data_IF_911276952254
#
_entry.id   IF_911276952254
#
_cell.length_a   1.000
_cell.length_b   1.000
_cell.length_c   1.000
_cell.angle_alpha   90.00
_cell.angle_beta   90.00
_cell.angle_gamma   90.00
#
_symmetry.space_group_name_H-M   'P 1'
#
loop_
_entity.id
_entity.type
_entity.pdbx_description
1 polymer ?
#
# COMPACT_ATOMS: atom_id res chain seq x y z
N UNK A 1 -5.17 0.53 23.91
CA UNK A 1 -4.77 1.30 23.09
C UNK A 1 -3.52 0.65 21.96
N UNK A 2 -3.28 0.92 20.57
CA UNK A 2 -2.72 0.45 19.83
C UNK A 2 -1.84 1.51 20.19
N UNK A 3 -0.55 0.32 20.48
CA UNK A 3 0.84 1.10 20.77
C UNK A 3 1.21 1.99 19.31
N UNK A 4 1.49 3.25 20.00
CA UNK A 4 2.02 4.63 19.12
C UNK A 4 3.41 4.41 19.30
N UNK A 5 4.08 4.01 17.87
CA UNK A 5 5.45 4.23 17.88
C UNK A 5 5.50 5.70 17.72
N UNK A 6 6.00 6.56 18.70
CA UNK A 6 6.87 7.81 18.32
C UNK A 6 8.28 7.78 18.89
N UNK A 7 9.10 8.12 18.23
CA UNK A 7 10.19 8.74 18.82
C UNK A 7 10.56 9.83 18.25
N UNK A 8 10.22 10.65 19.49
CA UNK A 8 10.69 12.23 19.07
C UNK A 8 11.64 13.07 18.91
N UNK A 9 13.01 11.79 19.34
CA UNK A 9 14.56 12.28 19.82
C UNK A 9 14.92 11.18 18.83
N UNK A 10 14.33 10.66 17.70
CA UNK A 10 15.33 10.00 16.64
C UNK A 10 16.08 10.95 15.70
N UNK A 11 17.28 10.22 15.53
CA UNK A 11 18.17 11.02 14.70
C UNK A 11 18.28 10.41 13.25
N UNK A 12 17.85 11.30 12.64
CA UNK A 12 18.16 10.85 11.14
C UNK A 12 19.60 10.98 10.76
N UNK A 13 20.12 10.25 10.12
CA UNK A 13 21.16 9.62 9.09
C UNK A 13 20.91 9.97 7.90
N UNK A 14 21.65 10.76 6.73
CA UNK A 14 21.36 10.79 5.19
C UNK A 14 22.27 10.53 4.64
N UNK A 15 22.38 9.17 3.60
CA UNK A 15 23.33 9.34 2.69
C UNK A 15 22.43 9.67 1.45
N UNK A 16 23.20 10.70 0.32
CA UNK A 16 22.74 11.40 -0.02
C UNK A 16 23.22 11.01 -1.63
N UNK A 17 24.19 10.06 -1.49
CA UNK A 17 24.23 9.35 -3.22
C UNK A 17 23.60 8.27 -2.89
N UNK A 18 22.76 7.46 -1.75
CA UNK A 18 21.73 6.52 -2.20
C UNK A 18 20.25 7.36 -2.30
N UNK A 19 19.87 8.17 -1.62
CA UNK A 19 18.95 9.05 -2.34
C UNK A 19 18.84 9.48 -3.69
N UNK A 20 20.15 10.17 -3.96
CA UNK A 20 20.31 10.56 -5.75
C UNK A 20 19.97 9.18 -6.59
N UNK A 21 20.18 7.86 -6.52
CA UNK A 21 20.38 6.76 -7.10
C UNK A 21 18.88 5.87 -6.81
N UNK A 22 18.10 6.46 -5.81
CA UNK A 22 16.41 6.01 -5.54
C UNK A 22 15.86 6.98 -6.84
N UNK A 23 16.43 8.46 -6.36
CA UNK A 23 15.59 9.52 -7.27
C UNK A 23 15.96 9.18 -8.79
N UNK A 24 17.01 8.99 -9.35
CA UNK A 24 17.48 8.13 -10.81
C UNK A 24 15.99 7.24 -11.34
N UNK A 25 15.93 5.98 -10.12
CA UNK A 25 14.78 5.15 -10.63
C UNK A 25 13.25 5.88 -10.56
N UNK A 26 12.99 6.94 -10.50
CA UNK A 26 11.60 7.75 -9.95
C UNK A 26 10.97 7.32 -11.35
N UNK A 27 9.91 6.33 -11.56
CA UNK A 27 8.82 6.42 -12.50
C UNK A 27 8.20 6.96 -12.71
N UNK A 28 7.88 6.79 -14.08
CA UNK A 28 7.14 8.09 -14.53
C UNK A 28 5.73 7.02 -14.74
N UNK A 29 4.49 7.73 -14.12
CA UNK A 29 3.13 7.24 -14.33
C UNK A 29 2.71 6.83 -15.46
N UNK A 30 2.22 5.91 -15.56
CA UNK A 30 1.05 5.91 -17.13
C UNK A 30 -0.59 6.43 -17.11
N UNK A 31 -1.08 7.11 -17.47
CA UNK A 31 -2.33 7.49 -17.45
C UNK A 31 -3.12 6.85 -18.95
N UNK A 32 -4.68 6.10 -17.93
CA UNK A 32 -5.47 5.42 -18.17
C UNK A 32 -6.33 6.24 -18.39
N UNK A 33 -7.62 6.52 -19.46
CA UNK A 33 -8.36 6.89 -18.97
C UNK A 33 -9.89 5.85 -19.20
N UNK A 34 -10.54 5.24 -17.79
CA UNK A 34 -11.65 4.90 -17.74
C UNK A 34 -12.61 5.70 -17.30
N UNK A 35 -14.12 5.02 -17.19
CA UNK A 35 -15.38 5.54 -17.28
C UNK A 35 -16.13 4.70 -16.47
N UNK A 36 -17.12 5.04 -15.66
CA UNK A 36 -18.09 4.18 -15.29
C UNK A 36 -18.62 2.87 -16.02
N UNK A 37 -18.93 2.15 -16.14
CA UNK A 37 -19.94 1.12 -16.96
C UNK A 37 -21.71 0.74 -16.41
N UNK A 38 -21.89 1.19 -15.62
CA UNK A 38 -23.08 1.56 -14.98
C UNK A 38 -23.71 2.21 -14.27
N UNK A 39 -25.27 2.89 -14.13
CA UNK A 39 -25.52 3.96 -12.87
C UNK A 39 -26.16 2.63 -11.98
N UNK A 40 -25.99 2.84 -10.62
CA UNK A 40 -26.18 1.45 -9.79
C UNK A 40 -27.21 1.83 -8.50
N UNK A 41 -28.00 0.86 -8.09
CA UNK A 41 -28.74 1.12 -6.64
C UNK A 41 -27.54 0.43 -5.52
N UNK A 42 -27.19 0.64 -4.77
CA UNK A 42 -27.19 0.23 -3.51
C UNK A 42 -27.82 -0.13 -2.43
N UNK A 43 -28.12 -1.41 -2.09
CA UNK A 43 -28.86 -1.36 -1.03
C UNK A 43 -28.73 -2.47 0.45
N UNK A 44 -28.90 -1.33 1.28
CA UNK A 44 -28.37 -1.95 2.35
C UNK A 44 -29.29 -3.45 3.12
N UNK A 45 -28.62 -4.03 3.38
CA UNK A 45 -29.38 -5.51 4.00
C UNK A 45 -29.14 -5.83 5.17
N UNK A 46 -29.85 -7.04 5.51
CA UNK A 46 -29.27 -7.23 6.92
C UNK A 46 -27.61 -8.02 6.66
N UNK A 47 -27.54 -8.74 5.34
CA UNK A 47 -25.93 -8.94 5.68
C UNK A 47 -24.82 -8.41 5.65
N UNK A 48 -23.50 -9.14 5.67
CA UNK A 48 -22.07 -7.90 5.73
C UNK A 48 -22.35 -7.02 4.88
N UNK A 49 -22.31 -7.18 3.19
CA UNK A 49 -22.11 -6.29 2.06
C UNK A 49 -23.53 -6.03 1.59
N UNK A 50 -23.96 -5.01 1.18
CA UNK A 50 -25.08 -4.77 0.45
C UNK A 50 -25.40 -5.18 -0.80
N UNK A 51 -26.66 -5.48 -1.68
CA UNK A 51 -26.71 -5.49 -2.81
C UNK A 51 -26.49 -4.41 -3.82
N UNK A 52 -25.65 -4.51 -4.95
CA UNK A 52 -25.93 -3.71 -6.01
C UNK A 52 -26.73 -4.43 -7.32
N UNK A 53 -27.31 -3.14 -7.19
CA UNK A 53 -28.76 -3.74 -8.63
C UNK A 53 -28.02 -2.85 -9.27
N UNK A 54 -28.01 -2.79 -10.57
CA UNK A 54 -27.78 -1.74 -12.08
C UNK A 54 -29.01 -1.34 -11.95
N UNK A 55 -29.18 0.07 -11.51
CA UNK A 55 -30.45 1.01 -12.34
C UNK A 55 -30.35 1.42 -13.49
N UNK A 56 -29.46 1.54 -14.10
CA UNK A 56 -29.02 1.90 -15.63
C UNK A 56 -28.19 1.85 -16.13
N UNK A 57 -27.93 2.21 -17.77
CA UNK A 57 -26.81 2.32 -18.42
C UNK A 57 -25.62 3.34 -18.25
N UNK A 58 -24.97 3.62 -18.33
CA UNK A 58 -24.43 5.34 -18.27
C UNK A 58 -24.28 6.09 -19.07
N UNK A 59 -24.47 5.48 -20.41
CA UNK A 59 -25.13 6.33 -21.86
C UNK A 59 -26.12 7.49 -21.51
N UNK A 60 -27.56 7.13 -20.18
CA UNK A 60 -28.34 7.94 -19.64
C UNK A 60 -28.19 8.58 -18.24
N UNK A 61 -26.82 9.04 -17.80
CA UNK A 61 -26.22 9.93 -17.04
C UNK A 61 -26.45 11.18 -17.40
N UNK A 62 -26.36 11.63 -18.60
CA UNK A 62 -26.94 12.92 -18.85
C UNK A 62 -28.27 13.30 -18.73
N UNK A 63 -29.07 12.14 -18.58
CA UNK A 63 -30.72 12.24 -18.18
C UNK A 63 -31.14 12.15 -16.87
N UNK A 64 -29.68 12.41 -16.01
CA UNK A 64 -29.68 12.13 -14.45
C UNK A 64 -30.21 13.64 -14.02
N UNK A 65 -31.12 14.39 -13.89
CA UNK A 65 -31.37 15.57 -13.90
C UNK A 65 -31.52 15.38 -12.18
N UNK A 66 -30.60 16.02 -11.20
CA UNK A 66 -30.55 16.20 -9.70
C UNK A 66 -30.80 17.01 -9.26
N UNK A 67 -31.72 17.10 -8.78
CA UNK A 67 -32.76 18.25 -7.39
C UNK A 67 -32.03 17.75 -6.11
N UNK A 68 -31.82 19.28 -5.25
CA UNK A 68 -31.83 19.56 -3.65
C UNK A 68 -32.43 18.14 -3.06
N UNK A 69 -31.27 17.14 -2.68
CA UNK A 69 -31.18 15.72 -1.80
C UNK A 69 -31.18 14.54 -2.68
N UNK A 70 -30.87 14.50 -4.20
CA UNK A 70 -31.20 13.53 -5.08
C UNK A 70 -29.54 12.97 -5.12
N UNK A 71 -29.29 11.85 -5.26
CA UNK A 71 -27.98 11.44 -5.67
C UNK A 71 -28.52 10.03 -6.63
N UNK A 72 -26.83 10.19 -6.95
CA UNK A 72 -26.51 8.58 -7.94
C UNK A 72 -25.41 8.29 -7.52
N UNK A 73 -25.62 6.64 -7.83
CA UNK A 73 -24.12 6.04 -7.63
C UNK A 73 -23.77 5.31 -8.56
N UNK A 74 -22.06 5.51 -9.23
CA UNK A 74 -21.87 5.02 -10.57
C UNK A 74 -20.59 3.41 -9.93
N UNK A 75 -21.13 2.54 -10.95
CA UNK A 75 -20.11 1.29 -10.84
C UNK A 75 -18.66 1.91 -12.14
N UNK A 76 -17.42 1.79 -11.32
CA UNK A 76 -16.45 1.89 -12.54
C UNK A 76 -16.21 0.35 -12.83
N UNK A 77 -17.04 -0.53 -12.34
CA UNK A 77 -16.93 -2.39 -12.94
C UNK A 77 -15.93 -3.01 -12.69
N UNK A 78 -14.58 -2.12 -11.78
CA UNK A 78 -13.17 -2.23 -11.33
C UNK A 78 -13.06 -1.30 -10.56
N UNK A 79 -11.81 -1.95 -9.91
CA UNK A 79 -11.23 -0.94 -8.73
C UNK A 79 -10.57 0.04 -9.39
N UNK A 80 -10.39 1.38 -9.55
CA UNK A 80 -9.58 2.16 -9.94
C UNK A 80 -8.50 3.15 -8.63
N UNK A 81 -7.45 3.27 -9.52
CA UNK A 81 -6.62 4.69 -8.80
C UNK A 81 -6.13 5.36 -9.36
N UNK A 82 -7.01 6.93 -9.32
CA UNK A 82 -6.57 8.67 -10.28
C UNK A 82 -7.38 9.02 -9.62
N UNK A 83 -7.29 10.06 -10.72
CA UNK A 83 -8.13 11.46 -10.61
C UNK A 83 -9.81 11.47 -11.59
N UNK A 84 -9.98 12.09 -10.69
CA UNK A 84 -11.66 12.26 -11.19
C UNK A 84 -11.83 12.98 -12.08
N UNK A 85 -12.62 13.49 -13.70
CA UNK A 85 -12.94 14.57 -13.94
C UNK A 85 -14.49 14.42 -14.35
N UNK A 86 -15.28 15.58 -13.67
CA UNK A 86 -16.74 15.50 -14.23
C UNK A 86 -17.00 16.26 -15.15
N UNK A 87 -17.99 16.45 -16.31
CA UNK A 87 -18.65 17.58 -17.04
C UNK A 87 -19.70 17.90 -16.25
N UNK A 88 -20.12 19.15 -15.89
CA UNK A 88 -21.56 19.69 -15.16
C UNK A 88 -22.03 20.37 -16.02
N UNK A 89 -23.78 20.32 -16.06
CA UNK A 89 -24.39 21.47 -16.72
C UNK A 89 -25.62 21.44 -15.96
N UNK A 90 -26.51 22.55 -16.75
CA UNK A 90 -28.04 22.63 -15.78
C UNK A 90 -28.97 22.53 -16.63
N UNK A 91 -30.01 21.95 -15.85
CA UNK A 91 -31.20 22.21 -16.94
C UNK A 91 -32.18 23.15 -16.02
N UNK A 92 -33.41 23.00 -16.84
CA UNK A 92 -34.55 24.26 -16.20
C UNK A 92 -33.91 25.89 -16.43
N UNK A 93 -34.56 26.65 -15.07
CA UNK A 93 -34.41 27.78 -15.68
C UNK A 93 -32.74 28.22 -15.50
N UNK A 94 -32.27 29.42 -15.87
CA UNK A 94 -31.14 29.79 -15.53
C UNK A 94 -30.52 29.60 -14.14
N UNK A 95 -29.51 29.04 -14.10
CA UNK A 95 -28.44 28.90 -13.06
C UNK A 95 -28.57 30.28 -11.65
N UNK A 96 -29.08 30.39 -10.66
CA UNK A 96 -29.33 31.17 -10.16
C UNK A 96 -28.76 31.39 -8.74
N UNK A 97 -28.77 30.01 -8.06
CA UNK A 97 -27.85 29.86 -6.60
C UNK A 97 -26.32 28.38 -7.30
N UNK A 98 -25.37 28.65 -6.52
CA UNK A 98 -24.32 27.98 -6.60
C UNK A 98 -24.63 26.51 -6.84
N UNK A 99 -23.83 25.21 -7.36
CA UNK A 99 -24.13 23.94 -6.92
C UNK A 99 -23.44 23.69 -5.65
N UNK A 100 -24.14 23.01 -4.49
CA UNK A 100 -23.49 22.44 -3.79
C UNK A 100 -23.92 20.61 -3.35
N UNK A 101 -22.83 20.07 -3.67
CA UNK A 101 -22.97 18.75 -4.03
C UNK A 101 -21.58 18.16 -3.48
N UNK A 102 -21.75 16.70 -2.60
CA UNK A 102 -20.90 15.52 -2.21
C UNK A 102 -21.03 14.56 -3.02
N UNK A 103 -19.47 14.59 -3.40
CA UNK A 103 -19.03 13.19 -4.07
C UNK A 103 -18.17 12.48 -2.65
N UNK A 104 -18.45 11.25 -2.94
CA UNK A 104 -18.21 10.00 -2.19
C UNK A 104 -17.34 8.76 -2.80
N UNK A 105 -16.43 8.41 -2.58
CA UNK A 105 -15.93 7.53 -3.44
C UNK A 105 -15.30 5.77 -2.69
N UNK A 106 -16.08 4.84 -2.87
CA UNK A 106 -15.58 3.22 -2.08
C UNK A 106 -15.21 2.88 -2.85
N UNK A 107 -14.26 1.71 -2.52
CA UNK A 107 -13.60 0.64 -2.96
C UNK A 107 -14.58 -0.68 -2.67
N UNK A 108 -15.35 -0.84 -1.92
CA UNK A 108 -16.84 -1.81 -1.85
C UNK A 108 -18.11 -0.85 -1.40
N UNK A 109 -18.86 -1.56 -2.13
CA UNK A 109 -20.00 -0.91 -2.19
C UNK A 109 -20.87 -0.34 -0.73
N UNK A 110 -20.24 -1.28 0.42
CA UNK A 110 -20.63 -1.36 1.97
C UNK A 110 -20.22 0.86 2.20
N UNK A 111 -18.90 0.80 2.27
CA UNK A 111 -18.66 2.16 1.91
C UNK A 111 -19.67 3.26 1.88
N UNK A 112 -20.80 2.70 0.84
CA UNK A 112 -21.38 4.28 0.39
C UNK A 112 -22.75 4.04 1.17
N UNK A 113 -22.95 3.31 2.02
CA UNK A 113 -24.02 2.70 3.42
C UNK A 113 -23.68 3.19 4.39
N UNK A 114 -22.32 3.37 4.95
CA UNK A 114 -22.59 3.95 5.98
C UNK A 114 -21.61 5.62 6.00
N UNK A 115 -22.48 6.16 6.84
CA UNK A 115 -22.08 7.46 7.11
C UNK A 115 -20.86 7.77 8.10
N UNK A 116 -19.77 8.76 7.39
CA UNK A 116 -18.47 8.36 7.56
C UNK A 116 -18.14 9.61 8.73
N UNK A 117 -19.21 10.55 9.36
CA UNK A 117 -19.27 10.92 10.91
C UNK A 117 -19.27 9.63 12.05
N UNK A 118 -20.13 8.88 11.79
CA UNK A 118 -20.35 7.49 12.79
C UNK A 118 -19.01 6.65 12.53
N UNK A 119 -18.05 7.02 11.75
CA UNK A 119 -16.87 6.10 12.49
C UNK A 119 -16.17 6.61 13.89
N UNK A 120 -15.54 5.46 14.43
CA UNK A 120 -15.26 5.29 15.66
C UNK A 120 -14.00 4.58 15.57
N UNK A 121 -12.60 5.30 15.02
CA UNK A 121 -11.14 4.09 15.22
C UNK A 121 -10.30 5.48 15.50
N UNK A 122 -9.24 4.51 15.78
CA UNK A 122 -7.85 5.09 15.91
C UNK A 122 -7.53 5.81 14.57
N UNK A 123 -7.49 5.40 13.39
CA UNK A 123 -6.68 5.64 12.18
C UNK A 123 -7.32 6.67 11.81
N UNK A 124 -7.03 8.01 11.34
CA UNK A 124 -7.67 9.43 11.07
C UNK A 124 -9.15 9.15 10.25
N UNK A 125 -9.80 9.85 10.19
CA UNK A 125 -11.04 9.77 9.47
C UNK A 125 -10.77 10.40 8.09
N UNK A 126 -9.96 11.13 8.42
CA UNK A 126 -8.89 12.26 6.79
C UNK A 126 -9.06 10.80 6.07
N UNK A 127 -8.63 9.75 5.82
CA UNK A 127 -8.67 9.12 4.87
C UNK A 127 -9.92 8.35 4.70
N UNK A 128 -11.29 8.49 4.91
CA UNK A 128 -12.12 8.26 4.24
C UNK A 128 -12.36 9.75 3.47
N UNK A 129 -12.70 8.88 1.78
CA UNK A 129 -12.74 9.28 0.43
C UNK A 129 -14.28 10.64 -0.21
N UNK A 130 -14.18 11.44 0.95
CA UNK A 130 -15.30 12.44 0.25
C UNK A 130 -14.73 14.00 0.18
N UNK A 131 -15.81 14.73 -0.50
CA UNK A 131 -15.60 16.00 -1.33
C UNK A 131 -17.35 16.80 -1.43
N UNK A 132 -16.92 18.09 -1.08
CA UNK A 132 -17.97 18.76 -1.00
C UNK A 132 -17.54 20.06 -1.16
N UNK A 133 -18.21 20.24 -2.26
CA UNK A 133 -17.84 21.41 -3.75
C UNK A 133 -18.86 22.17 -3.95
N UNK A 134 -18.30 23.20 -4.27
CA UNK A 134 -19.62 24.41 -4.54
C UNK A 134 -19.12 24.79 -6.10
N UNK A 135 -20.06 24.93 -7.11
CA UNK A 135 -19.78 25.34 -7.91
C UNK A 135 -20.80 26.74 -9.02
N UNK A 136 -20.21 27.68 -8.59
CA UNK A 136 -20.82 29.08 -8.97
C UNK A 136 -21.13 29.36 -10.38
N UNK A 137 -20.75 28.27 -11.44
CA UNK A 137 -20.85 29.06 -12.77
C UNK A 137 -20.85 27.20 -13.37
N UNK A 138 -22.42 27.26 -14.30
CA UNK A 138 -22.21 25.83 -15.18
C UNK A 138 -22.43 26.84 -16.43
N UNK A 139 -22.06 25.74 -17.71
CA UNK A 139 -21.66 24.38 -17.45
C UNK A 139 -20.39 24.23 -17.24
N UNK A 140 -19.51 23.62 -16.56
CA UNK A 140 -18.14 23.42 -15.94
C UNK A 140 -17.61 22.32 -16.36
N UNK A 141 -16.20 22.32 -16.51
CA UNK A 141 -15.40 20.78 -16.27
C UNK A 141 -14.65 21.34 -14.96
N UNK A 142 -15.07 19.97 -14.14
CA UNK A 142 -14.28 19.97 -12.63
C UNK A 142 -13.01 18.71 -12.62
N UNK A 143 -11.99 19.30 -12.25
CA UNK A 143 -10.80 18.39 -12.11
C UNK A 143 -10.40 18.27 -10.66
N UNK A 144 -10.39 17.26 -10.08
CA UNK A 144 -10.04 17.22 -8.81
C UNK A 144 -8.57 16.77 -8.62
N UNK A 145 -8.06 17.63 -7.50
CA UNK A 145 -6.67 17.02 -7.64
C UNK A 145 -6.28 16.36 -6.50
N UNK A 146 -7.12 15.66 -6.25
CA UNK A 146 -6.75 14.81 -5.21
C UNK A 146 -6.77 13.33 -5.99
N UNK A 147 -5.91 12.22 -5.43
CA UNK A 147 -5.78 11.21 -6.02
C UNK A 147 -6.93 9.92 -5.30
N UNK A 148 -7.95 9.20 -5.88
CA UNK A 148 -8.73 8.93 -5.33
C UNK A 148 -8.32 7.24 -5.56
N UNK A 149 -8.74 6.08 -4.54
CA UNK A 149 -8.91 4.82 -5.06
C UNK A 149 -10.05 4.05 -4.54
N UNK A 150 -10.82 3.54 -5.78
CA UNK A 150 -12.49 3.37 -5.68
C UNK A 150 -12.62 2.30 -6.72
N UNK A 151 -14.16 2.18 -6.41
CA UNK A 151 -14.90 1.75 -7.61
C UNK A 151 -16.09 1.76 -7.61
N UNK A 152 -17.05 2.12 -6.48
CA UNK A 152 -17.96 2.95 -6.49
C UNK A 152 -17.87 4.61 -6.36
N UNK A 153 -18.35 5.51 -6.81
CA UNK A 153 -18.58 7.43 -6.61
C UNK A 153 -20.19 7.51 -6.57
N UNK A 154 -20.42 8.34 -5.54
CA UNK A 154 -21.31 8.45 -5.35
C UNK A 154 -21.64 10.05 -5.20
N UNK A 155 -22.59 10.36 -6.32
CA UNK A 155 -23.09 12.61 -6.42
C UNK A 155 -24.44 12.31 -6.11
N UNK A 156 -24.18 13.02 -4.56
CA UNK A 156 -25.43 13.86 -4.00
C UNK A 156 -25.13 15.20 -4.16
N UNK A 157 -26.28 15.54 -4.60
CA UNK A 157 -26.88 17.27 -4.83
C UNK A 157 -27.42 17.81 -3.38
N UNK A 158 -26.55 18.14 -2.49
CA UNK A 158 -26.88 18.47 -1.50
C UNK A 158 -27.42 19.80 -1.48
N UNK A 159 -27.39 21.05 -2.71
CA UNK A 159 -28.32 21.68 -2.50
C UNK A 159 -28.33 22.33 -3.70
N UNK A 160 -29.16 22.85 -4.17
CA UNK A 160 -29.38 23.45 -5.42
C UNK A 160 -30.63 24.15 -5.62
N UNK A 161 -31.15 25.73 -6.54
CA UNK A 161 -32.75 26.32 -6.02
C UNK A 161 -33.57 25.59 -6.53
N UNK A 162 -34.90 25.72 -6.68
CA UNK A 162 -36.03 24.83 -7.13
C UNK A 162 -36.35 25.05 -8.55
N UNK A 163 -35.27 26.08 -8.88
CA UNK A 163 -35.82 26.72 -10.69
C UNK A 163 -34.95 25.88 -11.81
N UNK A 164 -34.23 25.42 -10.79
CA UNK A 164 -33.13 24.31 -11.69
C UNK A 164 -32.29 23.01 -11.13
N UNK A 165 -31.85 22.32 -11.80
CA UNK A 165 -31.24 20.65 -11.31
C UNK A 165 -29.61 21.18 -12.28
N UNK A 166 -28.74 20.21 -11.49
CA UNK A 166 -27.69 19.50 -11.72
C UNK A 166 -27.68 18.43 -12.90
N UNK A 167 -26.75 18.90 -13.61
CA UNK A 167 -26.68 17.88 -14.63
C UNK A 167 -24.75 17.10 -15.25
N UNK A 168 -24.36 15.95 -14.77
CA UNK A 168 -23.37 15.28 -14.95
C UNK A 168 -23.43 14.79 -16.42
N UNK A 169 -22.77 15.23 -17.22
CA UNK A 169 -22.72 15.03 -18.78
C UNK A 169 -21.45 13.92 -18.88
N UNK A 170 -20.62 13.99 -18.38
CA UNK A 170 -19.40 13.39 -18.54
C UNK A 170 -19.11 13.30 -17.03
N UNK A 171 -18.41 12.07 -17.03
CA UNK A 171 -17.45 11.32 -15.64
C UNK A 171 -16.21 10.75 -15.90
N UNK A 172 -15.40 10.63 -15.77
CA UNK A 172 -14.02 9.93 -16.05
C UNK A 172 -13.17 9.79 -14.86
N UNK A 173 -12.56 8.49 -14.81
CA UNK A 173 -11.03 8.74 -13.96
C UNK A 173 -9.82 8.52 -14.59
N UNK A 174 -8.83 9.31 -14.29
CA UNK A 174 -7.48 8.86 -15.29
C UNK A 174 -6.56 8.41 -14.20
N UNK A 175 -6.84 7.17 -14.40
CA UNK A 175 -6.22 6.00 -13.85
C UNK A 175 -4.82 6.04 -13.84
N UNK A 176 -3.98 5.51 -12.75
CA UNK A 176 -2.15 5.41 -12.78
C UNK A 176 -1.53 4.71 -12.09
N UNK A 177 -0.86 3.90 -12.62
CA UNK A 177 0.14 3.16 -12.32
C UNK A 177 1.49 3.71 -12.89
N UNK A 178 2.56 3.00 -12.15
CA UNK A 178 3.93 2.50 -13.03
C UNK A 178 4.47 1.56 -13.95
N UNK A 179 2.94 0.81 -13.75
CA UNK A 179 3.24 -0.57 -14.79
C UNK A 179 1.70 -0.80 -15.46
N UNK A 180 1.96 -1.68 -16.59
CA UNK A 180 0.17 -1.82 -17.72
C UNK A 180 -0.25 -2.58 -17.30
N UNK A 181 -1.26 -3.08 -17.04
CA UNK A 181 -1.94 -4.37 -17.08
C UNK A 181 -1.65 -5.22 -18.08
N UNK A 182 -1.48 -4.60 -20.03
CA UNK A 182 -1.13 -5.13 -20.92
C UNK A 182 -0.16 -6.02 -20.74
N UNK A 183 0.88 -5.55 -20.26
CA UNK A 183 2.55 -6.02 -19.76
C UNK A 183 2.58 -7.38 -19.12
N UNK A 184 1.87 -8.10 -18.81
CA UNK A 184 1.70 -9.56 -18.24
C UNK A 184 0.81 -10.13 -18.92
N UNK A 185 1.04 -11.43 -18.81
CA UNK A 185 0.21 -12.58 -19.54
C UNK A 185 -0.25 -13.05 -18.01
N UNK A 186 -1.85 -12.82 -18.20
CA UNK A 186 -2.58 -13.95 -16.95
C UNK A 186 -1.89 -15.50 -17.13
N UNK A 187 -2.40 -16.03 -16.00
CA UNK A 187 -1.81 -17.82 -15.37
C UNK A 187 -2.64 -18.30 -16.95
N UNK A 188 -2.04 -19.64 -16.73
CA UNK A 188 -2.45 -20.33 -17.89
C UNK A 188 -3.47 -21.66 -16.85
N UNK A 189 -4.61 -21.52 -16.82
CA UNK A 189 -4.72 -22.87 -15.71
C UNK A 189 -6.41 -22.93 -16.27
N UNK A 190 -6.70 -24.37 -16.48
CA UNK A 190 -8.15 -24.90 -16.61
C UNK A 190 -9.12 -24.22 -15.68
N UNK A 191 -8.66 -24.53 -14.24
CA UNK A 191 -9.32 -23.91 -13.18
C UNK A 191 -9.86 -22.46 -12.87
N UNK A 192 -11.04 -22.62 -13.42
CA UNK A 192 -11.81 -20.97 -12.98
C UNK A 192 -11.34 -20.04 -11.53
N UNK A 193 -11.22 -20.72 -10.43
CA UNK A 193 -11.14 -19.76 -9.32
C UNK A 193 -9.25 -19.57 -9.53
N UNK A 194 -8.82 -20.03 -10.18
CA UNK A 194 -6.98 -19.83 -10.28
C UNK A 194 -7.01 -18.78 -10.85
N UNK A 195 -7.51 -18.74 -11.93
CA UNK A 195 -7.80 -17.69 -13.43
C UNK A 195 -8.45 -16.25 -12.28
N UNK A 196 -8.92 -16.49 -11.86
CA UNK A 196 -9.73 -15.25 -11.22
C UNK A 196 -8.81 -14.83 -10.02
N UNK A 197 -8.14 -15.45 -9.15
CA UNK A 197 -7.54 -14.70 -8.04
C UNK A 197 -6.23 -14.91 -8.79
N UNK A 198 -5.58 -14.88 -9.62
CA UNK A 198 -4.50 -14.52 -10.55
C UNK A 198 -4.69 -12.79 -11.14
N UNK A 199 -6.11 -12.84 -11.51
CA UNK A 199 -6.71 -11.86 -12.15
C UNK A 199 -6.67 -10.43 -10.60
N UNK A 200 -7.68 -10.75 -10.00
CA UNK A 200 -7.51 -10.06 -8.67
C UNK A 200 -6.29 -9.48 -8.06
N UNK A 201 -5.68 -10.19 -8.16
CA UNK A 201 -4.05 -10.60 -8.10
C UNK A 201 -3.13 -9.38 -8.51
N UNK A 202 -3.06 -9.61 -9.66
CA UNK A 202 -2.45 -8.43 -10.63
C UNK A 202 -3.21 -7.04 -10.36
N UNK A 203 -4.66 -7.05 -10.22
CA UNK A 203 -5.09 -5.43 -10.08
C UNK A 203 -4.43 -5.08 -8.82
N UNK A 204 -4.87 -5.71 -8.08
CA UNK A 204 -4.06 -5.30 -6.59
C UNK A 204 -2.84 -4.78 -6.94
N UNK A 205 -1.92 -5.57 -7.54
CA UNK A 205 -0.12 -5.30 -7.51
C UNK A 205 -0.50 -4.20 -8.24
N UNK A 206 -0.98 -3.80 -9.20
CA UNK A 206 -0.99 -2.72 -10.46
C UNK A 206 -1.14 -1.70 -9.76
N UNK A 207 -2.26 -1.75 -9.00
CA UNK A 207 -2.89 -0.37 -8.68
C UNK A 207 -1.80 0.12 -7.06
N UNK A 208 -1.41 -0.94 -6.43
CA UNK A 208 -0.20 -0.25 -5.47
C UNK A 208 1.38 0.26 -6.00
N UNK A 209 1.33 -0.16 -7.35
CA UNK A 209 2.94 0.11 -8.09
C UNK A 209 2.30 1.44 -8.50
N UNK A 210 2.93 2.20 -7.62
CA UNK A 210 3.20 3.82 -8.18
C UNK A 210 4.57 4.62 -8.25
N UNK A 211 4.73 5.44 -7.35
CA UNK A 211 6.22 6.01 -7.61
C UNK A 211 6.91 5.55 -6.40
N UNK A 212 6.35 4.14 -5.87
CA UNK A 212 6.92 3.16 -4.94
C UNK A 212 5.86 2.28 -4.98
N UNK A 213 6.20 1.29 -4.34
CA UNK A 213 4.94 0.34 -3.77
C UNK A 213 4.25 0.61 -2.53
N UNK A 214 2.95 1.01 -2.78
CA UNK A 214 2.64 1.46 -1.80
C UNK A 214 1.78 0.58 -1.20
N UNK A 215 1.57 0.26 0.09
CA UNK A 215 0.60 -0.82 1.16
C UNK A 215 -1.05 -1.09 0.28
N UNK A 216 -1.26 0.62 0.33
CA UNK A 216 -3.27 0.10 -0.41
C UNK A 216 -3.04 1.86 -0.59
N UNK A 217 -3.56 1.62 -2.02
CA UNK A 217 -4.22 3.25 -2.90
C UNK A 217 -5.24 4.26 -2.11
N UNK A 218 -5.85 3.65 -1.47
CA UNK A 218 -6.67 4.59 -0.92
C UNK A 218 -5.87 4.76 0.78
N UNK A 219 -5.42 4.03 1.68
CA UNK A 219 -4.71 4.12 2.76
C UNK A 219 -3.44 3.19 2.43
N UNK A 220 -1.93 3.27 3.29
CA UNK A 220 -1.66 4.67 3.85
C UNK A 220 -0.85 5.36 2.81
N UNK A 221 -1.33 4.95 1.84
CA UNK A 221 -0.52 4.98 -0.04
C UNK A 221 0.92 5.43 0.44
N UNK A 222 1.56 4.35 0.87
CA UNK A 222 3.16 4.76 1.49
C UNK A 222 3.90 3.06 1.20
N UNK A 223 5.27 3.09 1.49
CA UNK A 223 6.10 2.41 1.12
C UNK A 223 6.98 1.81 2.79
N UNK A 224 6.32 0.69 2.85
CA UNK A 224 6.23 -0.61 4.15
C UNK A 224 6.68 -1.30 3.67
N UNK A 225 8.01 -1.58 4.45
CA UNK A 225 9.22 -2.52 3.93
C UNK A 225 8.72 -4.35 3.62
N UNK A 226 7.65 -4.44 5.09
CA UNK A 226 7.51 -5.77 5.46
C UNK A 226 6.29 -6.03 3.58
N UNK A 227 5.41 -5.27 3.05
CA UNK A 227 4.72 -4.91 2.28
C UNK A 227 5.59 -5.07 0.73
N UNK A 228 6.74 -4.32 0.57
CA UNK A 228 7.47 -4.07 -0.28
C UNK A 228 8.53 -5.42 -0.63
N UNK A 229 8.27 -6.62 0.28
CA UNK A 229 9.23 -7.61 0.06
C UNK A 229 8.03 -8.42 -0.58
N UNK A 230 6.77 -8.51 -0.19
CA UNK A 230 5.91 -9.48 -0.74
C UNK A 230 5.37 -9.14 -2.27
N UNK A 231 4.96 -7.64 -2.47
CA UNK A 231 5.16 -7.22 -3.81
C UNK A 231 5.92 -6.95 -4.62
N UNK A 232 7.24 -7.22 -4.56
CA UNK A 232 8.58 -7.46 -4.84
C UNK A 232 8.99 -8.60 -6.01
N UNK A 233 8.58 -9.77 -5.24
CA UNK A 233 7.91 -11.55 -5.12
C UNK A 233 7.51 -11.65 -6.35
N UNK A 234 6.24 -11.02 -6.18
CA UNK A 234 5.16 -10.85 -7.05
C UNK A 234 5.03 -10.23 -8.30
N UNK A 235 5.69 -9.21 -8.30
CA UNK A 235 6.88 -8.10 -9.29
C UNK A 235 7.55 -9.09 -10.25
N UNK A 236 8.28 -10.34 -9.77
CA UNK A 236 9.00 -10.53 -10.35
C UNK A 236 8.72 -11.80 -11.40
N UNK A 237 7.47 -12.27 -11.07
CA UNK A 237 7.00 -12.89 -11.97
C UNK A 237 5.56 -12.46 -12.65
N UNK A 238 5.88 -11.02 -12.48
CA UNK A 238 4.35 -10.30 -13.28
C UNK A 238 5.00 -9.69 -14.36
N UNK A 239 4.82 -8.11 -13.86
CA UNK A 239 5.17 -6.82 -14.06
C UNK A 239 6.74 -6.61 -14.12
N UNK A 240 7.59 -6.92 -13.71
CA UNK A 240 9.39 -7.28 -14.07
C UNK A 240 9.63 -5.88 -13.72
N UNK A 241 9.18 -4.82 -13.05
CA UNK A 241 9.75 -3.61 -12.55
C UNK A 241 10.59 -3.36 -11.79
N UNK A 242 12.21 -4.03 -12.36
CA UNK A 242 13.08 -3.87 -11.23
C UNK A 242 13.19 -2.57 -10.73
N UNK A 243 13.51 -1.34 -11.19
CA UNK A 243 13.59 0.07 -11.28
C UNK A 243 12.98 0.34 -9.81
N UNK A 244 11.78 0.05 -9.90
CA UNK A 244 10.98 0.76 -9.10
C UNK A 244 11.31 -0.74 -7.66
N UNK A 245 11.70 -1.81 -7.79
CA UNK A 245 11.94 -1.96 -6.63
C UNK A 245 13.80 -1.84 -6.08
N UNK A 246 14.20 -1.85 -7.06
CA UNK A 246 16.12 -0.99 -7.09
C UNK A 246 15.72 0.64 -6.34
N UNK A 247 14.72 1.05 -7.01
CA UNK A 247 14.45 2.61 -5.99
C UNK A 247 14.19 2.49 -4.26
N UNK A 248 13.15 1.66 -4.26
CA UNK A 248 12.69 1.38 -3.10
C UNK A 248 13.72 0.52 -1.97
N UNK A 249 14.74 -0.11 -2.63
CA UNK A 249 15.70 -0.25 -1.74
C UNK A 249 16.71 0.66 -1.11
N UNK A 250 16.65 1.48 -2.38
CA UNK A 250 18.25 2.77 -2.19
C UNK A 250 16.82 3.87 -1.78
N UNK A 251 15.43 3.74 -1.19
CA UNK A 251 15.09 5.15 -0.30
C UNK A 251 14.97 4.31 1.12
N UNK A 252 15.24 3.32 1.57
CA UNK A 252 14.93 2.64 2.94
C UNK A 252 16.80 2.79 3.60
N UNK A 253 17.21 2.51 2.74
CA UNK A 253 18.77 2.87 2.92
C UNK A 253 18.97 4.10 2.61
N UNK A 254 18.49 5.06 2.34
CA UNK A 254 18.88 6.17 1.71
C UNK A 254 18.85 7.49 2.81
N UNK A 255 17.75 6.65 3.95
CA UNK A 255 17.94 7.62 5.17
C UNK A 255 17.92 6.65 6.22
N UNK A 256 18.39 6.25 7.54
CA UNK A 256 18.50 5.25 8.51
C UNK A 256 18.12 6.02 9.67
N UNK A 257 17.96 5.36 10.84
CA UNK A 257 18.46 5.85 12.56
C UNK A 257 19.86 6.10 12.60
N UNK A 258 20.16 7.13 13.63
CA UNK A 258 21.84 6.50 13.53
C UNK A 258 22.90 5.95 14.00
N UNK A 259 21.64 4.39 14.77
CA UNK A 259 22.35 3.39 14.94
C UNK A 259 22.48 2.27 13.51
N UNK A 260 22.15 3.15 12.42
CA UNK A 260 21.89 2.16 11.03
C UNK A 260 20.87 1.43 11.19
N UNK A 261 19.45 1.60 11.59
CA UNK A 261 18.45 0.75 11.83
C UNK A 261 17.39 1.47 10.43
N UNK A 262 17.06 0.58 9.80
CA UNK A 262 15.74 0.85 8.67
C UNK A 262 14.49 0.93 9.37
N UNK A 263 13.92 2.36 8.85
CA UNK A 263 12.32 2.39 8.79
C UNK A 263 11.15 1.28 8.53
N UNK A 264 10.50 1.07 9.31
CA UNK A 264 9.45 0.16 8.36
C UNK A 264 8.56 0.90 7.74
N UNK A 265 8.62 2.32 7.47
CA UNK A 265 8.15 2.83 6.37
C UNK A 265 8.82 4.27 6.32
N UNK A 266 8.34 4.82 4.97
CA UNK A 266 9.04 5.77 4.17
C UNK A 266 7.90 7.06 3.87
N UNK A 267 7.94 8.34 3.98
CA UNK A 267 7.37 9.17 2.60
C UNK A 267 8.10 9.81 1.71
N UNK A 268 7.32 10.00 0.85
CA UNK A 268 7.57 10.68 -0.48
C UNK A 268 7.35 11.97 -0.73
N UNK A 269 6.72 12.59 0.07
CA UNK A 269 5.80 13.76 0.22
C UNK A 269 5.59 14.51 1.14
N UNK A 270 5.93 16.14 1.27
CA UNK A 270 6.23 16.75 -0.13
C UNK A 270 7.65 16.68 0.07
N UNK A 271 8.30 15.63 1.13
CA UNK A 271 10.22 15.25 0.85
C UNK A 271 10.48 13.96 1.11
N UNK A 272 11.10 13.54 0.32
CA UNK A 272 11.68 12.27 1.41
C UNK A 272 11.93 12.17 2.39
N UNK A 273 11.24 10.96 3.85
CA UNK A 273 11.42 11.13 4.79
C UNK A 273 11.39 9.92 5.27
N UNK A 274 12.33 9.03 6.29
CA UNK A 274 11.80 7.98 6.89
C UNK A 274 10.84 8.18 8.09
N UNK A 275 9.96 7.32 8.33
CA UNK A 275 8.96 7.49 9.67
C UNK A 275 10.03 7.29 10.58
N UNK A 276 9.63 7.68 12.20
CA UNK A 276 10.28 6.91 13.38
C UNK A 276 9.41 5.86 14.20
N UNK A 277 8.91 5.09 13.47
CA UNK A 277 8.37 3.64 13.15
C UNK A 277 9.41 2.56 13.09
N UNK A 278 10.15 2.15 13.70
CA UNK A 278 11.00 0.79 14.27
C UNK A 278 10.31 -0.47 14.65
N UNK A 279 10.42 -1.28 13.44
CA UNK A 279 9.40 -2.95 13.22
C UNK A 279 10.91 -4.07 13.48
N UNK A 280 11.34 -4.46 13.93
CA UNK A 280 12.81 -5.40 14.31
C UNK A 280 12.53 -6.40 12.82
N UNK A 281 11.66 -7.01 12.74
CA UNK A 281 11.07 -7.96 11.32
C UNK A 281 11.06 -7.42 10.11
N UNK A 282 10.74 -5.99 10.41
CA UNK A 282 10.98 -5.17 9.23
C UNK A 282 12.14 -4.74 8.61
N UNK A 283 13.06 -4.38 9.81
CA UNK A 283 14.20 -3.98 9.58
C UNK A 283 15.08 -5.15 8.60
N UNK A 284 15.37 -6.51 9.41
CA UNK A 284 15.36 -7.66 9.30
C UNK A 284 15.09 -8.29 7.50
N UNK A 285 14.01 -7.83 7.47
CA UNK A 285 13.56 -8.03 5.91
C UNK A 285 13.92 -6.84 4.65
N UNK A 286 15.22 -6.39 5.11
CA UNK A 286 15.69 -5.44 4.37
C UNK A 286 16.58 -6.27 3.24
N UNK A 287 17.61 -7.11 4.33
CA UNK A 287 18.61 -8.30 3.72
C UNK A 287 17.98 -9.09 2.98
N UNK A 288 16.64 -9.27 3.34
CA UNK A 288 15.59 -11.07 2.80
C UNK A 288 15.50 -10.29 0.95
N UNK A 289 14.97 -9.02 1.25
CA UNK A 289 14.36 -8.06 0.51
C UNK A 289 15.39 -7.97 -1.27
N UNK A 290 16.70 -7.17 -0.64
CA UNK A 290 17.87 -7.26 -1.23
C UNK A 290 18.05 -8.37 -1.90
N UNK A 291 18.84 -9.73 -1.11
CA UNK A 291 18.97 -10.89 -1.77
C UNK A 291 17.92 -11.32 -3.17
N UNK A 292 16.45 -11.63 -2.43
CA UNK A 292 15.67 -11.91 -3.40
C UNK A 292 15.78 -10.85 -5.06
N UNK A 293 15.92 -9.25 -4.69
CA UNK A 293 16.19 -8.36 -5.76
C UNK A 293 17.55 -8.87 -6.71
N UNK A 294 18.47 -9.10 -6.11
CA UNK A 294 19.75 -9.68 -6.57
C UNK A 294 19.28 -10.98 -7.33
N UNK A 295 18.52 -11.68 -7.28
CA UNK A 295 18.21 -12.70 -7.77
C UNK A 295 17.54 -12.77 -8.60
N UNK A 296 17.01 -12.05 -8.78
CA UNK A 296 15.74 -11.53 -9.93
C UNK A 296 16.63 -10.78 -10.82
N UNK A 297 17.45 -10.16 -10.34
CA UNK A 297 18.44 -8.59 -11.55
C UNK A 297 19.43 -9.22 -12.23
N UNK A 298 19.97 -9.61 -11.44
CA UNK A 298 21.22 -10.20 -11.52
C UNK A 298 22.40 -8.76 -11.64
N UNK A 299 21.92 -7.58 -10.71
CA UNK A 299 22.48 -6.61 -10.15
C UNK A 299 23.11 -6.52 -9.44
N UNK A 300 24.52 -6.86 -9.50
CA UNK A 300 25.78 -7.01 -8.61
C UNK A 300 26.13 -5.70 -7.77
N UNK A 301 25.66 -4.08 -8.83
CA UNK A 301 26.20 -2.85 -8.30
C UNK A 301 25.49 -2.57 -6.95
N UNK A 302 24.22 -2.88 -6.74
CA UNK A 302 23.03 -2.45 -6.01
C UNK A 302 23.42 -3.36 -4.74
N UNK A 303 23.85 -5.02 -5.37
CA UNK A 303 23.63 -5.99 -4.15
C UNK A 303 24.92 -5.38 -3.13
N UNK A 304 26.10 -4.54 -3.86
CA UNK A 304 27.13 -4.74 -3.17
C UNK A 304 27.12 -3.20 -2.34
N UNK A 305 26.38 -2.18 -2.98
CA UNK A 305 26.31 -1.04 -2.28
C UNK A 305 25.29 -0.92 -1.49
N UNK A 306 24.29 -1.99 -1.35
CA UNK A 306 23.59 -2.25 -0.08
C UNK A 306 23.39 -3.16 1.10
N UNK A 307 24.61 -3.88 0.97
CA UNK A 307 25.42 -5.57 1.68
C UNK A 307 25.63 -4.91 3.10
N UNK A 308 25.93 -3.80 3.40
CA UNK A 308 26.66 -3.00 4.55
C UNK A 308 25.55 -2.84 5.49
N UNK A 309 24.30 -2.07 5.20
CA UNK A 309 23.02 -2.04 5.15
C UNK A 309 22.02 -3.23 5.61
N UNK A 310 22.40 -4.23 5.25
CA UNK A 310 21.72 -5.27 5.24
C UNK A 310 22.56 -6.30 6.34
N UNK A 311 23.85 -6.53 6.46
CA UNK A 311 24.40 -6.92 7.34
C UNK A 311 24.44 -5.59 9.01
N UNK A 312 23.99 -4.51 8.79
CA UNK A 312 23.76 -4.20 10.03
C UNK A 312 22.29 -4.40 10.78
N UNK A 313 21.38 -4.72 9.89
CA UNK A 313 19.96 -4.45 10.31
C UNK A 313 20.04 -6.29 11.50
N UNK A 314 20.87 -7.13 10.91
CA UNK A 314 21.07 -8.22 11.46
C UNK A 314 21.95 -8.45 13.03
N UNK A 315 22.85 -7.08 12.96
CA UNK A 315 23.90 -6.84 14.19
C UNK A 315 22.53 -6.25 14.77
N UNK A 316 21.70 -5.38 14.58
CA UNK A 316 20.80 -4.59 15.41
C UNK A 316 19.77 -5.40 15.73
N UNK A 317 19.92 -6.37 15.21
CA UNK A 317 18.61 -7.50 15.80
C UNK A 317 19.45 -8.81 16.69
N UNK A 318 20.63 -8.74 16.47
CA UNK A 318 21.53 -9.73 16.98
C UNK A 318 21.73 -9.51 18.57
N UNK A 319 21.77 -8.26 19.25
CA UNK A 319 21.83 -7.04 20.15
C UNK A 319 20.37 -7.48 20.96
N UNK A 320 19.08 -7.67 20.74
CA UNK A 320 17.62 -8.23 21.24
C UNK A 320 17.75 -9.45 21.82
N UNK A 321 18.79 -10.03 21.79
CA UNK A 321 18.77 -11.84 22.32
C UNK A 321 19.31 -12.18 24.01
N UNK A 322 19.05 -12.53 24.68
CA UNK A 322 19.65 -13.11 26.14
C UNK A 322 21.18 -14.07 25.77
N UNK A 323 20.93 -14.17 26.93
CA UNK A 323 22.52 -15.34 27.11
C UNK A 323 22.39 -16.86 26.96
N UNK A 324 20.90 -17.07 26.73
CA UNK A 324 20.37 -18.47 26.05
C UNK A 324 20.32 -18.54 24.75
N UNK A 325 20.83 -17.59 24.04
CA UNK A 325 20.42 -16.94 22.87
C UNK A 325 18.75 -16.95 22.15
N UNK A 326 18.00 -16.66 23.36
CA UNK A 326 16.79 -16.87 22.79
C UNK A 326 16.02 -15.18 22.72
N UNK A 327 15.34 -14.95 21.77
CA UNK A 327 14.69 -13.20 20.98
C UNK A 327 14.23 -12.65 22.72
N UNK A 328 14.52 -11.74 23.53
CA UNK A 328 13.77 -10.64 24.08
C UNK A 328 12.05 -10.19 23.96
N UNK A 329 11.49 -10.29 24.53
CA UNK A 329 10.11 -10.14 23.95
C UNK A 329 10.79 -8.13 23.98
N UNK A 330 10.44 -7.74 23.11
CA UNK A 330 10.31 -5.97 23.31
C UNK A 330 9.01 -5.47 24.32
N UNK A 331 8.86 -4.13 24.13
CA UNK A 331 7.43 -3.58 24.48
C UNK A 331 6.99 -2.52 23.46
N UNK A 332 6.06 -2.62 23.23
CA UNK A 332 5.23 -1.61 22.82
C UNK A 332 5.10 -2.33 21.05
N UNK A 333 5.16 -1.68 20.59
CA UNK A 333 4.96 -2.32 18.62
C UNK A 333 6.63 -2.12 18.21
N UNK A 334 6.91 -2.91 18.79
CA UNK A 334 8.73 -3.77 18.36
C UNK A 334 8.52 -4.47 17.79
N UNK A 335 7.91 -5.14 17.06
CA UNK A 335 7.92 -6.05 16.18
C UNK A 335 6.61 -6.84 15.50
N UNK A 336 6.41 -6.49 13.97
CA UNK A 336 4.60 -6.34 13.57
C UNK A 336 4.22 -8.11 13.53
N UNK A 337 5.04 -8.74 12.84
CA UNK A 337 4.61 -10.51 12.59
C UNK A 337 3.02 -10.41 11.86
N UNK A 338 2.15 -10.26 12.45
CA UNK A 338 0.63 -10.46 12.13
C UNK A 338 -0.12 -9.17 13.27
N UNK A 339 -1.15 -8.44 12.98
CA UNK A 339 -2.34 -8.06 13.12
C UNK A 339 -3.43 -9.09 14.18
N UNK A 340 -2.51 -9.61 14.89
CA UNK A 340 -3.36 -10.39 16.18
C UNK A 340 -3.19 -10.12 17.40
N UNK A 341 -3.89 -9.15 18.03
CA UNK A 341 -4.25 -9.17 19.58
C UNK A 341 -3.90 -10.30 20.23
N UNK A 342 -2.75 -9.69 21.49
CA UNK A 342 -2.23 -10.47 22.08
C UNK A 342 -1.27 -11.60 22.19
N UNK A 343 -0.83 -11.72 20.58
CA UNK A 343 -0.22 -12.69 19.88
C UNK A 343 1.58 -12.56 20.61
N UNK A 344 1.70 -13.57 21.62
CA UNK A 344 3.62 -13.63 21.48
C UNK A 344 4.15 -13.41 20.78
N UNK A 345 4.97 -12.55 20.21
CA UNK A 345 6.44 -12.44 18.92
C UNK A 345 7.89 -13.09 19.31
N UNK A 346 7.73 -13.57 20.62
CA UNK A 346 9.11 -14.39 20.68
C UNK A 346 9.43 -15.19 19.89
N UNK A 347 9.07 -16.75 19.84
CA UNK A 347 8.95 -17.38 18.70
C UNK A 347 9.42 -16.93 17.58
N UNK A 348 8.18 -16.42 17.14
CA UNK A 348 7.97 -15.87 15.42
C UNK A 348 9.59 -14.90 15.17
N UNK A 349 9.77 -13.72 16.17
CA UNK A 349 10.84 -12.87 15.61
C UNK A 349 12.09 -13.80 15.56
N UNK A 350 12.06 -14.80 16.48
CA UNK A 350 13.37 -15.65 16.39
C UNK A 350 13.74 -16.18 15.09
N UNK A 351 12.37 -16.78 14.37
CA UNK A 351 12.43 -17.63 13.38
C UNK A 351 12.58 -16.59 12.08
N UNK A 352 12.24 -15.45 12.29
CA UNK A 352 12.42 -14.02 11.17
C UNK A 352 13.62 -14.08 11.54
N UNK A 353 14.25 -13.82 12.77
CA UNK A 353 16.12 -13.72 12.87
C UNK A 353 16.67 -14.30 11.80
N UNK A 354 16.79 -15.85 12.20
CA UNK A 354 17.45 -17.14 11.48
C UNK A 354 17.58 -17.53 9.96
N UNK A 355 15.76 -17.00 9.90
CA UNK A 355 15.73 -16.42 8.29
C UNK A 355 16.61 -16.00 7.28
N UNK A 356 15.81 -14.69 7.91
CA UNK A 356 17.03 -13.07 7.85
C UNK A 356 18.42 -13.27 7.61
N UNK A 357 19.21 -13.70 8.61
CA UNK A 357 20.37 -14.14 8.89
C UNK A 357 20.56 -14.93 7.67
N UNK A 358 20.36 -15.75 7.32
CA UNK A 358 20.38 -17.18 6.69
C UNK A 358 20.69 -16.61 4.98
N UNK A 359 19.59 -15.62 4.38
CA UNK A 359 19.67 -14.56 3.35
C UNK A 359 20.87 -13.77 3.14
N UNK A 360 20.86 -13.02 4.59
CA UNK A 360 22.43 -12.01 4.88
C UNK A 360 23.50 -12.85 4.27
N UNK A 361 23.62 -14.09 5.36
CA UNK A 361 24.76 -14.59 4.72
C UNK A 361 25.42 -15.36 3.33
N UNK A 362 24.05 -15.47 2.53
CA UNK A 362 24.35 -15.60 1.23
C UNK A 362 24.72 -14.59 0.79
N UNK A 363 24.25 -13.18 0.71
CA UNK A 363 24.47 -11.86 0.25
C UNK A 363 26.30 -11.63 0.39
N UNK A 364 26.97 -12.29 1.55
CA UNK A 364 28.12 -12.42 1.78
C UNK A 364 28.83 -13.54 1.02
N UNK A 365 28.82 -14.28 0.84
CA UNK A 365 29.21 -15.24 -0.33
C UNK A 365 29.31 -15.09 -1.53
N UNK A 366 28.13 -14.54 -1.72
CA UNK A 366 28.20 -13.58 -3.18
C UNK A 366 29.20 -12.44 -3.36
N UNK A 367 29.37 -11.85 -2.15
CA UNK A 367 30.06 -11.08 -2.58
C UNK A 367 31.56 -11.82 -2.15
N UNK A 368 31.83 -12.80 -1.68
CA UNK A 368 33.03 -12.98 -1.15
C UNK A 368 34.06 -12.42 -0.38
N UNK A 369 32.77 -12.19 0.79
CA UNK A 369 32.91 -11.90 2.13
C UNK A 369 32.68 -13.31 3.03
N UNK A 370 34.10 -14.01 3.13
CA UNK A 370 33.73 -15.64 4.09
C UNK A 370 33.98 -15.00 5.14
N UNK A 371 35.01 -13.80 6.06
CA UNK A 371 34.56 -13.74 6.93
C UNK A 371 32.92 -13.12 7.54
N UNK A 372 32.38 -12.71 7.64
CA UNK A 372 30.75 -11.80 7.77
C UNK A 372 29.74 -13.51 7.04
N UNK A 373 30.28 -14.03 6.28
CA UNK A 373 29.13 -15.10 5.80
C UNK A 373 29.59 -16.57 7.32
N UNK A 374 30.69 -16.34 7.57
CA UNK A 374 31.03 -17.70 8.70
C UNK A 374 30.53 -16.74 10.13
N UNK A 375 30.66 -15.66 10.32
CA UNK A 375 29.77 -15.43 11.44
C UNK A 375 28.29 -15.39 11.35
N UNK A 376 27.73 -14.69 10.15
CA UNK A 376 26.37 -15.08 9.96
C UNK A 376 25.69 -16.63 9.97
N UNK A 377 26.64 -17.56 9.69
CA UNK A 377 26.01 -18.91 9.64
C UNK A 377 26.11 -19.65 11.26
N UNK A 378 27.49 -18.94 12.22
CA UNK A 378 27.18 -19.33 13.16
C UNK A 378 26.09 -18.83 14.36
N UNK A 379 25.75 -17.10 13.80
CA UNK A 379 24.93 -16.77 14.52
C UNK A 379 23.56 -17.62 14.30
N UNK A 380 23.25 -18.08 13.15
CA UNK A 380 21.77 -18.94 12.64
C UNK A 380 21.67 -19.81 13.25
N UNK A 381 23.15 -20.77 13.36
CA UNK A 381 23.11 -21.96 14.17
C UNK A 381 22.85 -22.06 15.55
N UNK A 382 23.56 -21.35 15.92
CA UNK A 382 22.96 -21.21 17.27
C UNK A 382 22.19 -20.53 18.01
N UNK A 383 21.32 -19.85 17.50
CA UNK A 383 19.62 -18.89 18.09
C UNK A 383 18.76 -20.67 17.27
N UNK A 384 19.35 -20.86 16.24
CA UNK A 384 18.70 -22.41 15.76
C UNK A 384 18.47 -23.59 16.93
N UNK A 385 19.76 -23.83 17.57
CA UNK A 385 19.65 -24.64 18.47
C UNK A 385 19.34 -24.04 19.90
N UNK A 386 19.22 -22.83 20.32
CA UNK A 386 18.32 -22.62 20.99
C UNK A 386 16.83 -22.66 21.46
N UNK A 387 16.41 -22.08 20.06
CA UNK A 387 14.69 -22.30 19.60
C UNK A 387 14.40 -23.93 20.19
N UNK A 388 14.95 -25.05 19.40
CA UNK A 388 15.03 -26.19 20.02
C UNK A 388 15.17 -26.88 21.05
N UNK A 389 16.29 -26.10 21.70
CA UNK A 389 16.59 -26.87 22.95
C UNK A 389 15.48 -26.17 24.23
N UNK A 390 14.82 -24.79 24.07
CA UNK A 390 14.24 -24.25 25.02
C UNK A 390 12.45 -23.55 24.51
N UNK A 391 12.66 -23.58 23.18
CA UNK A 391 11.20 -23.13 22.94
C UNK A 391 10.08 -24.67 22.59
N UNK A 392 11.05 -25.88 21.92
CA UNK A 392 10.15 -26.75 21.53
C UNK A 392 9.39 -27.29 22.66
N UNK A 393 8.12 -27.42 22.53
CA UNK A 393 7.18 -28.08 23.69
C UNK A 393 7.44 -29.98 23.22
N UNK A 394 7.71 -30.46 23.73
CA UNK A 394 8.04 -32.03 23.01
C UNK A 394 6.31 -32.58 23.52
N UNK A 395 6.04 -32.53 24.01
CA UNK A 395 4.36 -32.97 23.75
C UNK A 395 3.36 -32.93 22.77
N UNK A 396 3.63 -31.67 22.31
CA UNK A 396 2.55 -31.05 21.26
C UNK A 396 3.13 -30.79 20.15
N UNK A 397 4.59 -30.77 19.93
CA UNK A 397 5.64 -30.63 18.40
C UNK A 397 5.67 -29.26 18.25
N UNK A 398 5.06 -28.52 18.93
CA UNK A 398 5.17 -27.14 18.55
C UNK A 398 6.12 -26.74 19.34
N UNK A 399 6.97 -24.92 18.90
CA UNK A 399 7.62 -24.06 19.03
C UNK A 399 6.83 -22.79 19.86
#
# INVERSE_FOLDING_TARGET
>A
MPAVSIDLNMVRVTNDEFVKKAEACTPKLIETVVRPVAIVDIVKTEEIFPEVHKRDEIENLSSCHLAKGDKICLDFGDHQVGYVTLKLNSVGSPQDSPAFFRLKFGEIAKEMTEDSKDYDGWISRGWIQEEFIHIDVLPAELKLPRRYAFRYMEIEAIDTSLKWQMVVEDVYCTSVSSVRMEDVKPVESDDEIIRKLDRVSLRTLHNCMQSVFEDGPKRDRRLWLGDLRLQALANYETFHNMDLVKRCLYLFAGQTKDNGQVSACLFTEPKFIVDDTFLLDYSMFFGATLLDYYEASGDKDTLQDLSECAYRQIEIAGEQFDEKNLMKNGEGFWGFIDWTEGLNKQTAMQGVYIYCAKKVQKIAEILGDTEKAEELKKEAEEKTAAVRKYLLDEKTGCL
#
